data_IF_920075374919
#
_entry.id   IF_920075374919
#
_cell.length_a   1.000
_cell.length_b   1.000
_cell.length_c   1.000
_cell.angle_alpha   90.00
_cell.angle_beta   90.00
_cell.angle_gamma   90.00
#
_symmetry.space_group_name_H-M   'P 1'
#
loop_
_entity.id
_entity.type
_entity.pdbx_description
1 polymer ?
#
# COMPACT_ATOMS: atom_id res chain seq x y z
N UNK A 1 -7.86 -15.52 -24.97
CA UNK A 1 -6.90 -14.26 -24.82
C UNK A 1 -8.08 -12.94 -24.48
N UNK A 2 -7.59 -12.31 -23.77
CA UNK A 2 -8.18 -11.46 -23.03
C UNK A 2 -8.09 -10.04 -23.94
N UNK A 3 -8.94 -9.19 -24.32
CA UNK A 3 -9.40 -8.42 -25.30
C UNK A 3 -8.23 -6.45 -24.62
N UNK A 4 -8.04 -6.72 -23.43
CA UNK A 4 -7.24 -5.99 -22.86
C UNK A 4 -5.69 -6.12 -22.51
N UNK A 5 -4.48 -5.61 -22.64
CA UNK A 5 -3.57 -5.91 -21.94
C UNK A 5 -3.27 -5.40 -20.20
N UNK A 6 -2.59 -6.65 -20.15
CA UNK A 6 -2.21 -6.42 -18.51
C UNK A 6 -1.43 -4.88 -18.40
N UNK A 7 -1.82 -4.04 -17.02
CA UNK A 7 -1.10 -3.30 -16.62
C UNK A 7 0.09 -4.29 -16.33
N UNK A 8 1.33 -2.83 -16.37
CA UNK A 8 2.49 -3.28 -15.42
C UNK A 8 2.50 -3.14 -14.13
N UNK A 9 3.72 -3.75 -13.19
CA UNK A 9 4.09 -2.73 -11.93
C UNK A 9 4.29 -1.60 -11.73
N UNK A 10 4.09 -0.76 -10.34
CA UNK A 10 4.40 0.27 -10.12
C UNK A 10 5.42 0.39 -8.88
N UNK A 11 6.77 0.92 -9.29
CA UNK A 11 7.19 1.23 -7.77
C UNK A 11 6.96 1.57 -6.73
N UNK A 12 7.35 1.66 -5.50
CA UNK A 12 7.03 2.33 -4.17
C UNK A 12 7.66 3.79 -4.09
N UNK A 13 6.97 4.57 -3.94
CA UNK A 13 7.41 6.27 -4.01
C UNK A 13 6.98 6.64 -2.29
N UNK A 14 7.67 6.95 -1.20
CA UNK A 14 7.19 7.40 0.00
C UNK A 14 8.37 8.42 0.40
N UNK A 15 8.02 8.71 1.63
CA UNK A 15 8.97 9.47 2.66
C UNK A 15 9.35 8.65 3.88
N UNK A 16 10.99 8.84 4.24
CA UNK A 16 11.73 8.65 5.56
C UNK A 16 11.86 9.93 5.92
N UNK A 17 11.77 9.56 7.44
CA UNK A 17 12.08 11.03 8.04
C UNK A 17 13.29 10.40 9.15
N UNK A 18 14.68 11.15 8.87
CA UNK A 18 15.75 11.21 9.29
C UNK A 18 15.80 12.00 10.38
N UNK A 19 16.31 11.72 11.69
CA UNK A 19 16.90 12.48 12.70
C UNK A 19 18.03 12.46 13.39
N UNK A 20 18.67 13.82 13.27
CA UNK A 20 19.62 13.60 14.29
C UNK A 20 20.07 13.65 15.85
N UNK A 21 19.33 12.30 16.61
CA UNK A 21 19.90 11.79 17.76
C UNK A 21 20.85 12.20 18.65
N UNK A 22 21.84 12.51 17.67
CA UNK A 22 23.77 12.86 18.43
C UNK A 22 23.82 13.63 18.52
N UNK A 23 22.99 14.91 17.90
CA UNK A 23 23.18 16.21 17.74
C UNK A 23 24.55 16.42 17.05
N UNK A 24 24.92 15.45 16.08
CA UNK A 24 26.32 15.46 15.75
C UNK A 24 26.52 16.43 14.39
N UNK A 25 25.40 16.87 13.69
CA UNK A 25 25.16 17.57 12.65
C UNK A 25 25.23 19.16 12.58
N UNK A 26 25.36 19.72 11.42
CA UNK A 26 24.55 19.53 10.68
C UNK A 26 25.26 18.75 9.37
N UNK A 27 24.41 17.75 8.90
CA UNK A 27 24.65 17.05 7.43
C UNK A 27 24.40 17.62 6.76
N UNK A 28 25.38 17.64 5.34
CA UNK A 28 24.73 18.08 3.94
C UNK A 28 24.98 16.96 2.81
N UNK A 29 24.26 16.23 2.28
CA UNK A 29 24.46 15.30 1.19
C UNK A 29 23.02 15.50 0.17
N UNK A 30 24.11 14.52 -0.80
CA UNK A 30 23.02 14.44 -1.79
C UNK A 30 21.94 13.18 -1.65
N UNK A 31 20.50 13.37 -1.77
CA UNK A 31 19.70 12.48 -1.46
C UNK A 31 20.03 11.17 -2.19
N UNK A 32 20.54 11.23 -3.54
CA UNK A 32 20.75 10.18 -4.41
C UNK A 32 21.67 9.19 -3.75
N UNK A 33 22.95 9.87 -2.73
CA UNK A 33 24.03 9.18 -2.56
C UNK A 33 23.53 8.37 -1.23
N UNK A 34 22.55 8.29 -0.84
CA UNK A 34 21.75 7.66 0.34
C UNK A 34 20.25 6.40 -0.24
N UNK A 35 20.70 5.29 0.16
CA UNK A 35 19.88 4.39 0.68
C UNK A 35 19.38 3.69 2.02
N UNK A 36 18.35 3.68 2.24
CA UNK A 36 17.50 2.62 2.70
C UNK A 36 16.74 1.41 2.82
N UNK A 37 16.55 -0.11 3.87
CA UNK A 37 16.22 -0.94 4.10
C UNK A 37 15.44 -1.14 5.51
N UNK A 38 14.54 -1.95 5.78
CA UNK A 38 14.08 -2.94 6.28
C UNK A 38 14.31 -3.34 7.62
N UNK A 39 16.25 -3.16 7.70
CA UNK A 39 17.07 -3.82 8.55
C UNK A 39 18.36 -4.01 7.70
N UNK A 40 19.28 -4.09 8.43
CA UNK A 40 20.65 -4.95 7.77
C UNK A 40 20.24 -6.00 7.11
N UNK A 41 20.78 -6.45 5.92
CA UNK A 41 20.78 -7.55 5.58
C UNK A 41 19.19 -7.83 4.56
N UNK A 42 18.12 -6.87 4.57
CA UNK A 42 17.21 -7.14 3.69
C UNK A 42 17.32 -6.72 2.03
N UNK A 43 16.91 -7.45 1.21
CA UNK A 43 16.61 -7.08 0.14
C UNK A 43 15.75 -5.92 -0.60
N UNK A 44 14.93 -5.71 0.34
CA UNK A 44 13.86 -4.35 0.27
C UNK A 44 14.64 -2.97 0.53
N UNK A 45 15.01 -2.56 -0.83
CA UNK A 45 16.09 -1.15 -0.63
C UNK A 45 15.05 -0.31 -1.28
N UNK A 46 15.53 1.14 -0.83
CA UNK A 46 15.00 2.18 -0.93
C UNK A 46 15.99 3.35 -1.45
N UNK A 47 16.04 4.03 -2.21
CA UNK A 47 17.16 4.97 -2.56
C UNK A 47 17.00 6.40 -2.56
N UNK A 48 17.11 6.98 -1.85
CA UNK A 48 16.96 8.68 -1.67
C UNK A 48 16.65 8.98 -2.94
N UNK A 49 15.68 10.40 -3.08
CA UNK A 49 15.53 10.46 -4.86
C UNK A 49 16.01 12.00 -4.06
N UNK A 50 15.14 12.82 -3.25
CA UNK A 50 14.89 13.93 -2.94
C UNK A 50 14.61 15.03 -1.49
N UNK A 51 14.82 15.47 -0.77
CA UNK A 51 14.27 16.40 -0.13
C UNK A 51 12.63 16.39 -0.20
N UNK A 52 12.12 16.01 0.63
CA UNK A 52 10.39 16.28 -0.01
C UNK A 52 9.62 17.41 0.64
N UNK A 53 10.52 18.20 1.15
CA UNK A 53 9.26 19.90 1.24
C UNK A 53 9.72 20.67 -0.10
N UNK A 54 10.92 20.57 0.19
CA UNK A 54 12.20 21.42 -0.72
C UNK A 54 12.08 20.93 -2.73
N UNK A 55 11.93 19.78 -2.87
CA UNK A 55 12.32 18.81 -3.88
C UNK A 55 13.69 19.26 -4.11
N UNK A 56 14.50 19.53 -3.42
CA UNK A 56 16.13 19.57 -3.88
C UNK A 56 16.30 17.87 -4.06
N UNK A 57 17.34 18.19 -4.61
CA UNK A 57 18.82 16.85 -4.30
C UNK A 57 19.38 16.39 -3.60
N UNK A 58 19.77 18.39 -2.79
CA UNK A 58 20.40 18.57 -1.99
C UNK A 58 19.69 18.31 -0.45
N UNK A 59 20.24 17.57 0.50
CA UNK A 59 19.35 17.71 1.79
C UNK A 59 20.51 17.75 3.08
N UNK A 60 19.57 18.94 3.71
CA UNK A 60 20.71 19.01 5.05
C UNK A 60 19.60 18.57 6.35
N UNK A 61 19.87 18.02 7.21
CA UNK A 61 19.33 17.67 8.36
C UNK A 61 20.45 18.31 9.59
N UNK A 62 19.59 18.98 9.96
CA UNK A 62 19.84 20.12 10.88
C UNK A 62 20.02 19.66 12.40
N UNK A 63 21.46 20.16 12.99
CA UNK A 63 21.63 19.64 14.05
C UNK A 63 20.34 19.30 14.92
N UNK A 64 20.46 18.19 15.67
CA UNK A 64 19.54 17.61 16.54
C UNK A 64 18.05 18.06 16.14
N UNK A 65 17.57 17.54 14.87
CA UNK A 65 16.50 18.37 14.36
C UNK A 65 15.92 16.84 13.06
N UNK A 66 15.22 16.70 12.57
CA UNK A 66 14.79 15.91 11.66
C UNK A 66 13.96 16.58 10.28
N UNK A 67 14.53 15.83 9.13
CA UNK A 67 14.23 16.28 7.51
C UNK A 67 13.59 14.76 6.89
N UNK A 68 12.48 14.79 6.09
CA UNK A 68 11.68 14.29 5.48
C UNK A 68 12.79 14.25 4.07
N UNK A 69 12.87 13.06 3.64
CA UNK A 69 13.20 12.65 2.44
C UNK A 69 12.25 11.45 1.58
N UNK A 70 11.89 12.15 0.43
CA UNK A 70 11.71 10.76 -0.60
C UNK A 70 12.28 9.74 -1.12
N UNK A 71 11.70 8.90 -0.84
CA UNK A 71 12.35 7.43 -1.59
C UNK A 71 11.72 7.07 -2.88
N UNK A 72 12.60 6.01 -3.13
CA UNK A 72 11.99 5.10 -4.38
C UNK A 72 12.43 3.86 -4.09
N UNK A 73 11.52 2.46 -4.10
CA UNK A 73 12.05 1.71 -4.43
C UNK A 73 12.65 1.10 -5.39
N UNK A 74 13.97 0.09 -5.12
CA UNK A 74 14.85 -0.70 -6.39
C UNK A 74 13.65 -1.14 -7.44
N UNK A 75 13.35 -1.32 -7.14
CA UNK A 75 12.50 -2.57 -8.16
C UNK A 75 10.74 -2.03 -7.92
N UNK A 76 9.57 -2.36 -9.20
CA UNK A 76 8.30 -2.57 -8.93
C UNK A 76 7.81 -3.52 -8.25
N UNK A 77 6.57 -3.54 -7.33
CA UNK A 77 6.07 -4.28 -6.54
C UNK A 77 5.22 -3.97 -5.72
N UNK A 78 4.32 -4.54 -5.31
CA UNK A 78 3.52 -4.32 -3.93
C UNK A 78 4.64 -4.95 -2.78
N UNK A 79 5.27 -5.70 -2.95
CA UNK A 79 6.29 -6.16 -1.46
C UNK A 79 6.95 -4.98 -0.79
N UNK A 80 7.44 -3.67 -1.45
CA UNK A 80 7.74 -2.62 -1.33
C UNK A 80 6.84 -1.60 -0.57
N UNK A 81 6.09 -1.66 -0.17
CA UNK A 81 4.73 -0.97 0.84
C UNK A 81 4.85 -1.81 2.10
N UNK A 82 6.13 -1.46 2.60
CA UNK A 82 6.13 -1.89 4.33
C UNK A 82 5.58 -1.33 5.08
N UNK A 83 5.37 -1.86 6.36
CA UNK A 83 4.64 -1.37 7.50
C UNK A 83 5.40 -0.36 7.70
N UNK A 84 4.53 0.32 8.71
CA UNK A 84 4.82 1.87 9.49
C UNK A 84 6.10 1.11 10.48
N UNK A 85 6.92 2.48 10.84
CA UNK A 85 8.34 2.11 11.49
C UNK A 85 9.38 0.99 10.86
N UNK A 86 9.21 0.42 9.85
CA UNK A 86 10.04 -1.11 9.59
C UNK A 86 10.82 -0.81 8.73
N UNK A 87 11.44 0.74 8.35
CA UNK A 87 12.73 1.53 7.78
C UNK A 87 13.01 1.36 8.48
N UNK A 88 14.08 1.28 8.98
CA UNK A 88 15.38 1.48 10.17
C UNK A 88 16.77 1.99 9.78
N UNK A 89 17.58 0.78 8.78
CA UNK A 89 18.71 0.62 8.29
C UNK A 89 18.97 1.85 7.06
N UNK A 90 20.28 2.30 6.91
CA UNK A 90 21.06 2.78 6.34
C UNK A 90 21.63 1.59 5.44
N UNK A 91 21.71 1.46 3.88
CA UNK A 91 22.16 0.65 3.37
C UNK A 91 23.54 1.38 2.43
N UNK A 92 23.37 2.07 1.88
CA UNK A 92 24.75 3.13 1.45
C UNK A 92 24.37 4.77 2.41
N UNK A 93 25.51 5.37 2.40
CA UNK A 93 25.91 6.79 2.98
C UNK A 93 25.76 6.93 4.47
N UNK A 94 25.32 6.26 4.87
CA UNK A 94 25.43 6.35 6.36
C UNK A 94 25.91 7.63 7.28
N UNK A 95 25.13 8.02 8.11
CA UNK A 95 25.36 9.14 8.67
C UNK A 95 25.18 8.94 9.86
N UNK A 96 26.14 9.18 10.70
CA UNK A 96 26.58 8.85 12.02
C UNK A 96 25.71 9.35 13.15
N UNK A 97 24.84 8.87 13.86
CA UNK A 97 24.13 9.32 14.84
C UNK A 97 22.47 9.94 14.47
N UNK A 98 22.42 9.68 12.96
CA UNK A 98 21.08 10.00 12.18
C UNK A 98 20.29 8.46 12.33
N UNK A 99 19.51 8.49 13.05
CA UNK A 99 18.38 7.38 12.58
C UNK A 99 17.18 7.73 11.68
N UNK A 100 16.51 6.51 11.12
CA UNK A 100 15.51 6.88 9.70
C UNK A 100 14.50 6.17 10.55
N UNK A 101 13.38 6.77 10.54
CA UNK A 101 11.80 5.66 10.41
C UNK A 101 11.11 6.19 9.24
N UNK A 102 9.65 5.24 8.87
CA UNK A 102 8.74 5.54 8.01
C UNK A 102 7.45 5.93 8.77
N UNK A 103 7.13 7.23 8.99
CA UNK A 103 5.90 7.07 9.86
C UNK A 103 4.69 6.88 9.20
N UNK A 104 3.79 6.80 9.85
CA UNK A 104 2.30 6.25 9.73
C UNK A 104 1.67 6.80 8.57
N UNK A 105 2.06 7.89 7.70
CA UNK A 105 1.38 8.32 6.57
C UNK A 105 2.35 8.48 5.48
N UNK A 106 3.50 7.60 5.61
CA UNK A 106 4.67 7.66 4.57
C UNK A 106 4.71 7.71 3.29
N UNK A 107 3.31 6.89 2.98
CA UNK A 107 2.75 6.92 1.41
C UNK A 107 1.37 7.67 1.06
N UNK A 108 1.05 8.58 1.92
CA UNK A 108 -0.05 9.75 1.92
C UNK A 108 0.18 10.77 2.21
N UNK A 109 1.47 11.36 2.93
CA UNK A 109 1.86 12.74 3.08
C UNK A 109 1.84 13.53 1.49
N UNK A 110 2.93 13.12 0.99
CA UNK A 110 3.70 13.89 -0.18
C UNK A 110 2.97 13.99 -1.70
N UNK A 111 2.51 15.06 -2.68
CA UNK A 111 2.15 14.80 -3.84
C UNK A 111 2.67 13.84 -4.39
N UNK A 112 4.24 13.34 -4.32
CA UNK A 112 4.88 12.15 -5.29
C UNK A 112 4.87 10.94 -4.70
N UNK A 113 3.66 10.83 -2.95
CA UNK A 113 4.05 9.32 -3.41
C UNK A 113 2.88 8.89 -3.65
N UNK A 114 3.42 7.17 -3.71
CA UNK A 114 2.94 6.52 -5.27
C UNK A 114 2.97 4.81 -4.35
N UNK A 115 1.66 4.19 -4.10
CA UNK A 115 2.05 2.92 -3.64
C UNK A 115 2.56 1.99 -4.88
N UNK A 116 3.14 1.04 -4.62
CA UNK A 116 3.74 -0.09 -5.83
C UNK A 116 3.08 -1.08 -5.49
N UNK A 117 2.78 -1.48 -6.78
CA UNK A 117 1.90 -2.26 -7.54
C UNK A 117 2.42 -3.40 -8.38
N UNK A 118 1.69 -5.04 -8.33
CA UNK A 118 2.58 -5.90 -8.94
C UNK A 118 1.64 -5.53 -10.35
N UNK A 119 2.02 -6.46 -11.03
CA UNK A 119 1.79 -6.87 -12.49
C UNK A 119 0.58 -7.34 -12.19
N UNK A 120 -0.21 -6.99 -13.42
CA UNK A 120 -1.61 -7.02 -12.73
C UNK A 120 -2.21 -8.63 -13.36
N UNK A 121 -3.14 -9.10 -11.89
CA UNK A 121 -2.94 -10.82 -11.90
C UNK A 121 -4.00 -11.16 -12.74
N UNK A 122 -4.23 -12.54 -13.11
CA UNK A 122 -5.55 -13.32 -13.87
C UNK A 122 -6.50 -12.59 -13.86
N UNK A 123 -7.41 -12.69 -12.44
CA UNK A 123 -8.25 -12.68 -11.46
C UNK A 123 -8.31 -10.86 -12.04
N UNK A 124 -7.81 -10.44 -12.10
CA UNK A 124 -8.00 -8.78 -11.88
C UNK A 124 -8.21 -8.35 -13.42
N UNK A 125 -7.56 -8.85 -14.43
CA UNK A 125 -7.79 -8.67 -15.99
C UNK A 125 -8.90 -9.30 -16.41
N UNK A 126 -9.64 -10.16 -15.93
CA UNK A 126 -10.86 -10.99 -16.19
C UNK A 126 -11.85 -10.13 -15.70
N UNK A 127 -11.71 -9.48 -14.44
CA UNK A 127 -12.40 -8.80 -13.68
C UNK A 127 -12.39 -7.72 -13.86
N UNK A 128 -11.31 -6.62 -14.52
CA UNK A 128 -11.47 -5.45 -15.55
C UNK A 128 -12.27 -5.67 -17.11
N UNK A 129 -12.15 -7.13 -17.89
CA UNK A 129 -13.05 -7.04 -18.88
C UNK A 129 -14.67 -7.32 -18.57
N UNK A 130 -14.68 -7.79 -18.01
CA UNK A 130 -15.76 -8.13 -17.19
C UNK A 130 -16.40 -6.68 -17.07
N UNK A 131 -15.95 -6.06 -16.56
CA UNK A 131 -16.31 -4.64 -16.23
C UNK A 131 -16.46 -3.82 -17.14
N UNK A 132 -15.30 -3.57 -18.10
CA UNK A 132 -15.72 -3.02 -19.57
C UNK A 132 -16.98 -3.34 -20.07
N UNK A 133 -17.70 -4.20 -19.55
CA UNK A 133 -19.63 -4.52 -21.02
C UNK A 133 -20.34 -3.85 -20.07
N UNK A 134 -20.09 -3.38 -18.89
CA UNK A 134 -21.02 -2.45 -17.95
C UNK A 134 -20.86 -1.03 -18.82
N UNK A 135 -19.76 0.01 -19.44
CA UNK A 135 -19.59 0.71 -20.29
C UNK A 135 -20.63 1.11 -21.74
N UNK A 136 -21.11 -0.49 -21.92
CA UNK A 136 -21.66 -0.37 -22.63
C UNK A 136 -23.17 0.26 -22.99
N UNK A 137 -23.82 0.18 -21.32
CA UNK A 137 -25.16 0.69 -20.74
C UNK A 137 -25.25 2.14 -20.22
N UNK A 138 -26.29 3.11 -21.02
CA UNK A 138 -25.98 4.21 -20.81
C UNK A 138 -26.51 4.96 -19.75
N UNK A 139 -27.18 4.22 -18.61
CA UNK A 139 -27.61 4.38 -16.99
C UNK A 139 -26.12 3.97 -16.32
N UNK A 140 -24.72 4.05 -16.88
CA UNK A 140 -23.69 3.94 -16.16
C UNK A 140 -23.85 3.07 -14.73
N UNK A 141 -23.58 1.79 -15.05
CA UNK A 141 -24.13 0.55 -13.86
C UNK A 141 -23.33 0.72 -12.98
N UNK A 142 -23.14 0.04 -11.93
CA UNK A 142 -21.85 -0.18 -11.06
C UNK A 142 -20.76 -0.50 -11.46
N UNK A 143 -20.87 -1.72 -12.46
CA UNK A 143 -19.44 -2.26 -13.17
C UNK A 143 -18.70 -0.96 -13.94
N UNK A 144 -19.24 -0.02 -14.56
CA UNK A 144 -18.65 0.75 -15.55
C UNK A 144 -17.83 2.12 -14.43
N UNK A 145 -18.30 2.59 -12.88
CA UNK A 145 -17.48 3.10 -12.43
C UNK A 145 -16.60 2.47 -11.81
N UNK A 146 -16.42 0.98 -11.91
CA UNK A 146 -15.34 0.27 -11.45
C UNK A 146 -14.37 -0.06 -12.21
N UNK A 147 -15.03 0.39 -13.41
CA UNK A 147 -13.78 -0.20 -14.78
C UNK A 147 -13.08 1.46 -14.80
N UNK A 148 -13.52 2.36 -14.34
CA UNK A 148 -13.46 3.91 -14.71
C UNK A 148 -12.18 3.93 -13.59
N UNK A 149 -12.42 3.59 -12.23
CA UNK A 149 -11.72 3.41 -11.25
C UNK A 149 -10.27 3.09 -11.33
N UNK A 150 -10.78 1.52 -12.44
CA UNK A 150 -9.42 0.95 -12.16
C UNK A 150 -8.16 0.76 -13.29
N UNK A 151 -9.11 1.66 -14.31
CA UNK A 151 -8.17 1.50 -15.56
C UNK A 151 -7.01 2.86 -15.75
N UNK A 152 -5.97 2.37 -15.66
CA UNK A 152 -4.87 3.79 -15.77
C UNK A 152 -4.61 3.96 -17.56
N UNK A 153 -4.57 5.47 -17.73
CA UNK A 153 -4.61 6.14 -18.80
C UNK A 153 -3.25 6.47 -19.17
N UNK A 154 -2.79 6.88 -20.23
CA UNK A 154 -1.34 7.90 -19.84
C UNK A 154 -1.69 9.20 -19.87
N UNK A 155 -3.42 9.62 -19.63
CA UNK A 155 -3.14 11.17 -18.91
C UNK A 155 -3.00 11.18 -17.38
N UNK A 156 -3.67 9.72 -17.08
CA UNK A 156 -3.35 9.28 -15.56
C UNK A 156 -2.96 7.84 -14.81
N UNK A 157 -2.01 7.50 -15.26
CA UNK A 157 -1.03 6.17 -14.47
C UNK A 157 -1.36 6.34 -13.02
N UNK A 158 -1.56 7.58 -12.23
CA UNK A 158 -2.06 7.19 -10.47
C UNK A 158 -3.35 6.32 -10.19
N UNK A 159 -4.32 6.13 -11.48
CA UNK A 159 -5.51 5.51 -11.33
C UNK A 159 -4.93 3.88 -11.26
N UNK A 160 -3.73 3.58 -11.81
CA UNK A 160 -2.91 2.01 -11.54
C UNK A 160 -2.86 1.70 -9.80
N UNK A 161 -2.74 2.86 -9.39
CA UNK A 161 -2.70 2.43 -8.06
C UNK A 161 -3.95 2.03 -7.05
N UNK A 162 -4.95 2.15 -7.57
CA UNK A 162 -6.63 1.23 -7.66
C UNK A 162 -6.43 0.18 -7.91
N UNK A 163 -6.77 -0.41 -6.41
CA UNK A 163 -6.47 -2.09 -6.65
C UNK A 163 -7.91 -2.42 -5.93
N UNK A 164 -8.74 -1.99 -5.07
CA UNK A 164 -10.00 -1.83 -4.72
C UNK A 164 -10.70 -0.97 -4.68
N UNK A 165 -11.95 -1.37 -5.51
CA UNK A 165 -13.42 0.02 -5.63
C UNK A 165 -14.62 -0.92 -5.15
N UNK A 166 -15.06 -0.44 -4.86
CA UNK A 166 -16.74 -0.24 -4.24
C UNK A 166 -17.30 0.53 -4.40
N UNK A 167 -18.76 0.81 -4.91
CA UNK A 167 -19.34 1.68 -5.92
C UNK A 167 -20.91 1.35 -4.90
N UNK A 168 -21.23 2.54 -3.82
CA UNK A 168 -22.62 2.11 -3.60
C UNK A 168 -23.48 3.42 -4.18
N UNK A 169 -25.03 3.18 -4.11
CA UNK A 169 -25.71 4.53 -4.14
C UNK A 169 -26.90 4.42 -3.44
N UNK A 170 -27.10 5.92 -3.19
CA UNK A 170 -28.27 6.06 -1.92
C UNK A 170 -27.84 5.82 -0.63
N UNK A 171 -26.32 5.91 -0.12
CA UNK A 171 -25.68 6.29 0.53
C UNK A 171 -26.20 7.23 1.66
N UNK A 172 -26.13 8.54 0.52
CA UNK A 172 -26.90 9.42 1.32
C UNK A 172 -28.29 9.60 0.95
N UNK A 173 -29.32 9.91 1.92
CA UNK A 173 -30.62 9.31 1.50
C UNK A 173 -31.33 10.90 1.24
N UNK A 174 -30.13 11.85 1.40
CA UNK A 174 -30.98 13.54 0.96
C UNK A 174 -30.43 13.54 -0.69
N UNK A 175 -29.24 12.94 -0.95
CA UNK A 175 -29.24 13.19 -2.40
C UNK A 175 -28.82 11.87 -2.80
N UNK A 176 -30.20 10.95 -3.31
CA UNK A 176 -29.91 9.82 -4.37
C UNK A 176 -29.94 9.92 -5.52
N UNK A 177 -29.34 10.98 -6.34
CA UNK A 177 -28.52 10.84 -7.54
C UNK A 177 -27.26 10.57 -7.26
N UNK A 178 -26.62 10.56 -6.17
CA UNK A 178 -25.56 10.54 -5.58
C UNK A 178 -25.04 9.32 -5.81
N UNK A 179 -23.48 8.81 -6.50
CA UNK A 179 -23.02 8.04 -6.88
C UNK A 179 -21.56 7.79 -5.93
N UNK A 180 -21.55 7.35 -4.30
CA UNK A 180 -20.08 7.05 -3.86
C UNK A 180 -19.37 6.18 -4.34
N UNK A 181 -18.08 6.46 -4.66
CA UNK A 181 -17.05 5.38 -5.03
C UNK A 181 -15.86 5.30 -4.72
N UNK A 182 -16.09 4.11 -3.69
CA UNK A 182 -14.61 3.77 -2.28
C UNK A 182 -14.01 3.25 -2.97
N UNK A 183 -12.53 3.87 -3.28
CA UNK A 183 -11.21 3.33 -3.85
C UNK A 183 -10.01 2.87 -2.94
N UNK A 184 -9.38 2.34 -2.61
CA UNK A 184 -8.05 1.77 -2.05
C UNK A 184 -6.67 1.15 -2.95
N UNK A 185 -5.86 1.38 -2.62
CA UNK A 185 -4.63 0.41 -3.11
C UNK A 185 -4.49 -0.94 -2.76
N UNK A 186 -3.53 -1.32 -2.65
CA UNK A 186 -3.03 -2.64 -2.35
C UNK A 186 -2.99 -2.67 -0.81
N UNK A 187 -2.17 -1.55 -0.25
CA UNK A 187 -1.47 -1.71 1.00
C UNK A 187 -2.34 -0.94 2.08
N UNK A 188 -3.43 -0.16 1.37
CA UNK A 188 -4.28 0.67 2.52
C UNK A 188 -5.11 1.92 1.47
N UNK A 189 -5.08 3.04 2.13
CA UNK A 189 -5.39 4.27 1.77
C UNK A 189 -4.72 5.03 0.22
N UNK A 190 -4.93 5.33 -0.31
CA UNK A 190 -4.77 6.65 -1.33
C UNK A 190 -4.53 7.92 -0.57
N UNK A 191 -3.42 8.66 -1.64
CA UNK A 191 -3.05 9.91 -1.48
C UNK A 191 -4.63 10.69 -2.46
N UNK A 192 -4.24 12.34 -2.16
CA UNK A 192 -5.21 12.80 -2.81
C UNK A 192 -4.77 12.80 -4.48
N UNK A 193 -3.63 12.74 -4.76
CA UNK A 193 -3.16 13.25 -5.94
C UNK A 193 -4.20 11.76 -7.31
N UNK A 194 -4.06 10.78 -6.48
CA UNK A 194 -4.95 9.31 -6.94
C UNK A 194 -6.57 9.69 -7.34
N UNK A 195 -7.08 10.19 -5.87
CA UNK A 195 -8.20 10.70 -6.00
C UNK A 195 -8.69 11.51 -6.83
N UNK A 196 -8.03 12.68 -6.96
CA UNK A 196 -8.06 13.45 -7.89
C UNK A 196 -8.47 12.82 -8.99
N UNK A 197 -7.13 12.32 -9.96
CA UNK A 197 -6.92 11.58 -11.18
C UNK A 197 -8.45 10.90 -11.25
N UNK A 198 -8.84 9.88 -10.12
CA UNK A 198 -10.04 8.94 -10.23
C UNK A 198 -11.06 9.68 -10.43
N UNK A 199 -11.31 10.74 -9.86
CA UNK A 199 -12.65 11.85 -9.94
C UNK A 199 -12.54 12.31 -11.33
N UNK A 200 -11.68 12.91 -11.61
CA UNK A 200 -11.61 13.73 -12.66
C UNK A 200 -11.62 12.85 -14.17
N UNK A 201 -11.44 11.54 -14.07
CA UNK A 201 -11.48 11.01 -15.03
C UNK A 201 -12.84 10.16 -14.86
N UNK A 202 -13.73 10.06 -14.22
CA UNK A 202 -15.16 9.80 -13.76
C UNK A 202 -16.18 11.06 -14.40
N UNK A 203 -15.92 11.67 -13.40
CA UNK A 203 -16.75 13.01 -13.46
C UNK A 203 -16.50 14.02 -12.88
N UNK A 204 -16.48 15.05 -13.21
CA UNK A 204 -16.18 16.40 -12.20
C UNK A 204 -17.40 16.13 -11.23
N UNK A 205 -16.93 16.62 -9.90
CA UNK A 205 -17.77 16.99 -8.10
C UNK A 205 -19.07 17.46 -8.63
N UNK A 206 -20.01 17.53 -9.46
CA UNK A 206 -21.27 18.12 -9.85
C UNK A 206 -21.83 17.11 -10.40
N UNK A 207 -23.10 17.56 -9.83
CA UNK A 207 -24.18 16.96 -11.68
C UNK A 207 -23.78 17.16 -12.67
N UNK A 208 -24.03 15.90 -13.49
CA UNK A 208 -23.00 15.45 -14.84
C UNK A 208 -21.46 15.28 -15.09
N UNK A 209 -21.88 14.81 -16.09
CA UNK A 209 -20.16 14.59 -16.82
C UNK A 209 -19.93 13.46 -17.48
N UNK A 210 -18.99 13.51 -18.73
CA UNK A 210 -19.03 12.94 -19.59
C UNK A 210 -19.02 11.19 -20.01
N UNK A 211 -19.21 10.52 -18.61
CA UNK A 211 -19.00 9.34 -18.87
C UNK A 211 -20.26 8.88 -17.79
N UNK A 212 -21.08 9.62 -17.07
CA UNK A 212 -22.11 9.19 -15.84
C UNK A 212 -23.35 10.33 -16.61
N UNK A 213 -24.95 9.65 -16.50
CA UNK A 213 -26.22 10.40 -16.76
C UNK A 213 -25.72 12.43 -15.94
N UNK A 214 -26.53 12.87 -17.01
CA UNK A 214 -26.27 14.32 -16.59
C UNK A 214 -27.24 14.61 -15.66
N UNK A 215 -27.90 13.73 -15.06
CA UNK A 215 -28.71 14.18 -13.66
C UNK A 215 -28.22 13.24 -12.10
N UNK A 216 -27.42 12.37 -12.84
CA UNK A 216 -26.00 11.94 -11.68
C UNK A 216 -25.21 12.58 -10.55
N UNK A 217 -24.54 12.61 -9.76
CA UNK A 217 -23.61 13.25 -9.47
C UNK A 217 -22.41 11.74 -8.96
N UNK A 218 -21.15 11.81 -9.34
CA UNK A 218 -20.26 10.72 -8.87
C UNK A 218 -19.25 11.81 -7.56
N UNK A 219 -19.09 10.64 -6.72
CA UNK A 219 -18.10 11.15 -5.53
C UNK A 219 -16.96 9.85 -5.42
N UNK A 220 -15.35 10.00 -5.68
CA UNK A 220 -14.59 9.14 -5.53
C UNK A 220 -13.94 10.10 -3.99
N UNK A 221 -14.01 8.99 -3.01
CA UNK A 221 -13.13 9.09 -1.74
C UNK A 221 -12.33 7.62 -1.89
N UNK A 222 -11.09 8.28 -1.06
CA UNK A 222 -9.91 7.22 -0.45
C UNK A 222 -10.91 6.20 0.56
N UNK A 223 -10.85 5.03 0.76
CA UNK A 223 -11.17 3.98 1.96
C UNK A 223 -10.02 4.50 3.39
N UNK A 224 -10.79 4.55 4.19
CA UNK A 224 -10.00 4.79 5.68
C UNK A 224 -9.35 3.39 5.78
N UNK A 225 -8.06 4.07 6.50
CA UNK A 225 -7.19 3.13 6.57
C UNK A 225 -7.41 2.73 8.01
N UNK A 226 -7.79 1.06 8.45
CA UNK A 226 -7.87 0.05 9.39
C UNK A 226 -6.42 -0.52 9.96
N UNK A 227 -6.36 -0.41 11.23
CA UNK A 227 -4.46 -0.57 11.17
C UNK A 227 -5.15 -2.27 11.64
N UNK A 228 -5.00 -3.08 11.28
CA UNK A 228 -5.08 -4.20 12.09
C UNK A 228 -3.65 -4.74 12.32
N UNK A 229 -2.82 -4.65 13.82
CA UNK A 229 -1.89 -5.37 14.53
C UNK A 229 -1.74 -6.20 14.61
N UNK A 230 -0.50 -7.31 13.92
CA UNK A 230 -0.25 -8.79 14.10
C UNK A 230 1.00 -8.99 14.63
N UNK A 231 0.61 -9.45 15.75
CA UNK A 231 2.09 -9.90 16.49
C UNK A 231 1.98 -11.67 16.74
N UNK A 232 2.97 -11.81 16.77
CA UNK A 232 3.40 -12.98 16.38
C UNK A 232 4.25 -13.87 17.20
N UNK A 233 5.17 -14.89 17.56
CA UNK A 233 6.48 -15.56 17.61
C UNK A 233 6.32 -16.67 16.86
N UNK A 234 7.07 -17.14 15.99
CA UNK A 234 7.03 -18.05 15.31
C UNK A 234 8.17 -18.69 15.93
N UNK A 235 8.14 -20.05 16.16
CA UNK A 235 9.46 -21.06 16.48
C UNK A 235 9.72 -22.06 15.33
N UNK A 236 11.09 -21.63 14.77
CA UNK A 236 11.40 -21.89 13.44
C UNK A 236 12.70 -22.80 13.62
N UNK A 237 12.86 -24.15 13.37
CA UNK A 237 13.89 -24.67 12.78
C UNK A 237 15.52 -23.79 12.54
N UNK A 238 16.14 -24.04 13.48
CA UNK A 238 17.63 -23.15 12.87
C UNK A 238 18.04 -23.44 11.05
N UNK A 239 17.83 -24.17 10.85
CA UNK A 239 18.47 -24.51 9.74
C UNK A 239 17.07 -23.60 8.26
N UNK A 240 15.84 -23.56 8.58
CA UNK A 240 15.23 -22.62 8.20
C UNK A 240 14.72 -21.11 8.47
N UNK A 241 15.42 -20.84 9.42
CA UNK A 241 15.57 -19.51 10.09
C UNK A 241 16.29 -18.44 9.14
N UNK A 242 16.35 -18.65 7.43
CA UNK A 242 17.13 -17.61 7.28
C UNK A 242 15.99 -16.30 6.57
N UNK A 243 16.53 -15.10 6.47
CA UNK A 243 16.38 -13.94 6.31
C UNK A 243 15.19 -14.25 4.89
N UNK A 244 15.13 -15.01 4.20
CA UNK A 244 14.67 -15.25 3.14
C UNK A 244 13.34 -15.73 3.34
N UNK A 245 13.58 -16.90 4.38
CA UNK A 245 11.95 -17.75 4.87
C UNK A 245 11.67 -16.29 5.40
N UNK A 246 12.26 -15.67 6.42
CA UNK A 246 11.24 -14.59 7.39
C UNK A 246 10.64 -13.39 6.29
N UNK A 247 11.25 -13.07 5.27
CA UNK A 247 10.78 -12.31 4.01
C UNK A 247 9.39 -12.78 3.56
N UNK A 248 9.73 -14.22 3.08
CA UNK A 248 8.26 -15.08 2.66
C UNK A 248 6.99 -14.99 3.43
N UNK A 249 7.40 -15.21 4.39
CA UNK A 249 6.42 -15.14 5.52
C UNK A 249 5.59 -13.89 5.94
N UNK A 250 6.42 -12.48 5.56
CA UNK A 250 5.90 -11.20 5.79
C UNK A 250 5.29 -11.19 4.43
N UNK A 251 5.92 -11.75 3.35
CA UNK A 251 5.17 -11.48 1.80
C UNK A 251 3.37 -12.12 1.54
N UNK A 252 3.63 -13.04 2.53
CA UNK A 252 2.26 -14.37 2.58
C UNK A 252 1.47 -13.46 2.94
N UNK A 253 1.99 -12.54 4.20
CA UNK A 253 0.53 -11.76 5.53
C UNK A 253 0.54 -10.29 4.42
N UNK A 254 1.29 -10.15 4.16
CA UNK A 254 1.22 -8.54 2.78
C UNK A 254 -0.03 -9.06 1.81
N UNK A 255 0.48 -10.63 0.84
CA UNK A 255 -0.79 -10.85 0.33
C UNK A 255 -1.90 -10.68 0.43
N UNK A 256 -2.48 -11.47 1.43
CA UNK A 256 -3.84 -11.74 2.20
C UNK A 256 -4.49 -10.40 2.31
N UNK A 257 -3.38 -9.67 3.29
CA UNK A 257 -4.15 -8.19 3.13
C UNK A 257 -4.13 -7.67 2.36
N UNK A 258 -3.12 -7.80 0.55
CA UNK A 258 -3.36 -7.22 -0.44
C UNK A 258 -5.00 -7.81 -0.59
N UNK A 259 -5.55 -8.66 -0.93
CA UNK A 259 -6.40 -9.35 -1.75
C UNK A 259 -8.26 -9.28 -0.45
N UNK A 260 -7.88 -8.82 0.55
CA UNK A 260 -9.02 -8.51 1.65
C UNK A 260 -9.72 -7.04 1.01
N UNK A 261 -10.89 -7.54 0.41
CA UNK A 261 -11.88 -6.13 0.39
C UNK A 261 -12.16 -5.17 1.27
N UNK A 262 -13.12 -3.56 0.44
CA UNK A 262 -12.77 -3.16 1.38
C UNK A 262 -14.57 -3.18 2.30
N UNK A 263 -14.42 -2.99 3.41
CA UNK A 263 -15.72 -3.84 4.33
C UNK A 263 -15.59 -4.99 4.97
N UNK A 264 -14.69 -5.90 4.65
CA UNK A 264 -14.50 -7.24 4.41
C UNK A 264 -14.33 -7.39 5.91
N UNK A 265 -14.41 -8.89 6.46
CA UNK A 265 -14.32 -9.10 7.77
C UNK A 265 -12.71 -9.86 7.56
N UNK A 266 -11.89 -9.14 9.00
CA UNK A 266 -10.41 -10.07 9.09
C UNK A 266 -10.48 -10.91 9.97
N UNK A 267 -10.24 -12.25 9.47
CA UNK A 267 -10.56 -13.55 10.15
C UNK A 267 -9.06 -13.72 10.87
N UNK A 268 -8.96 -13.75 11.96
CA UNK A 268 -7.97 -14.12 12.95
C UNK A 268 -7.07 -15.58 12.61
N UNK A 269 -8.62 -16.58 12.55
CA UNK A 269 -7.77 -17.76 12.03
C UNK A 269 -7.31 -17.99 10.74
N UNK A 270 -7.75 -16.83 9.89
CA UNK A 270 -7.18 -16.78 8.38
C UNK A 270 -5.65 -16.30 8.57
N UNK A 271 -5.53 -15.62 9.30
CA UNK A 271 -3.79 -14.67 9.52
C UNK A 271 -3.32 -15.74 10.12
N UNK A 272 -3.36 -16.52 10.97
CA UNK A 272 -2.73 -18.06 12.04
C UNK A 272 -2.64 -19.05 10.60
N UNK A 273 -3.51 -19.06 9.95
CA UNK A 273 -3.05 -19.77 8.61
C UNK A 273 -1.97 -19.54 7.40
N UNK A 274 -2.25 -18.20 7.61
CA UNK A 274 -1.65 -17.43 6.64
C UNK A 274 0.04 -17.81 6.98
N UNK A 275 0.52 -16.82 8.15
CA UNK A 275 1.52 -17.70 9.22
C UNK A 275 2.45 -18.67 8.86
N UNK A 276 1.59 -19.55 9.03
CA UNK A 276 1.76 -20.71 9.27
C UNK A 276 2.32 -21.56 7.84
N UNK A 277 1.70 -21.35 6.78
CA UNK A 277 1.17 -21.93 5.57
C UNK A 277 2.77 -22.42 4.94
N UNK A 278 3.82 -21.94 5.35
CA UNK A 278 5.27 -22.26 5.23
C UNK A 278 5.55 -23.62 5.96
N UNK A 279 4.82 -23.75 7.24
CA UNK A 279 4.94 -25.24 8.10
C UNK A 279 4.14 -26.39 7.12
N UNK A 280 3.54 -26.18 6.36
CA UNK A 280 3.09 -27.02 5.59
C UNK A 280 3.87 -27.86 4.66
N UNK A 281 4.90 -27.60 4.22
CA UNK A 281 6.28 -27.94 3.25
C UNK A 281 6.95 -29.07 4.31
N UNK A 282 6.78 -29.06 5.73
CA UNK A 282 7.65 -30.27 6.21
C UNK A 282 7.37 -30.02 7.90
N UNK A 283 6.94 -31.02 8.51
CA UNK A 283 6.65 -31.33 10.08
C UNK A 283 7.69 -30.08 10.53
N UNK A 284 9.03 -29.81 10.35
CA UNK A 284 9.92 -29.56 11.19
C UNK A 284 9.86 -27.86 10.56
N UNK A 285 9.40 -27.43 10.06
CA UNK A 285 9.80 -25.89 9.49
C UNK A 285 9.32 -24.71 10.18
N UNK A 286 8.01 -24.85 11.03
CA UNK A 286 7.56 -24.55 11.73
C UNK A 286 7.02 -25.24 12.87
N UNK A 287 7.96 -25.46 14.10
CA UNK A 287 7.19 -25.75 14.97
C UNK A 287 6.54 -25.98 16.43
N UNK A 288 6.24 -23.94 16.18
CA UNK A 288 4.90 -23.97 17.22
C UNK A 288 5.01 -22.43 16.83
N UNK A 289 3.34 -21.81 17.00
CA UNK A 289 2.71 -20.51 16.65
C UNK A 289 2.43 -19.63 17.25
N UNK A 290 3.13 -18.47 18.38
CA UNK A 290 2.01 -18.13 19.73
C UNK A 290 1.92 -16.57 18.70
N UNK A 291 0.13 -16.41 18.29
CA UNK A 291 -0.23 -15.18 17.93
C UNK A 291 -1.02 -14.49 18.67
N UNK A 292 -0.35 -13.76 19.38
CA UNK A 292 -1.33 -12.90 20.48
C UNK A 292 -2.72 -11.94 19.82
N UNK A 293 -1.52 -10.95 18.39
CA UNK A 293 -3.11 -10.23 17.83
C UNK A 293 -3.51 -10.41 16.29
N UNK A 294 -4.55 -10.05 16.14
CA UNK A 294 -5.47 -9.58 16.48
C UNK A 294 -6.01 -10.53 17.28
N UNK A 295 -6.75 -10.40 18.71
CA UNK A 295 -7.54 -11.53 19.64
C UNK A 295 -8.53 -12.15 19.53
N UNK A 296 -9.12 -11.38 18.22
CA UNK A 296 -10.38 -11.61 17.75
C UNK A 296 -10.87 -11.37 16.36
N UNK A 297 -11.59 -11.89 15.87
CA UNK A 297 -11.65 -10.97 14.20
C UNK A 297 -12.06 -9.46 13.94
N UNK A 298 -11.56 -9.00 13.39
CA UNK A 298 -12.14 -7.38 13.21
C UNK A 298 -12.88 -7.55 12.10
N UNK A 299 -13.76 -6.71 12.42
CA UNK A 299 -14.73 -5.83 11.37
C UNK A 299 -14.69 -4.89 10.75
N UNK A 300 -14.13 -4.79 9.84
CA UNK A 300 -14.08 -3.56 9.05
C UNK A 300 -15.67 -2.77 8.50
N UNK A 301 -15.24 -1.35 8.51
CA UNK A 301 -17.03 -0.90 8.28
C UNK A 301 -16.48 -0.28 6.43
N UNK A 302 -17.99 -0.80 6.13
CA UNK A 302 -17.93 -0.53 4.53
C UNK A 302 -17.42 0.30 3.80
N UNK A 303 -16.48 1.46 4.55
CA UNK A 303 -15.59 2.27 3.67
C UNK A 303 -14.02 2.11 4.53
N UNK A 304 -13.87 0.91 5.32
CA UNK A 304 -12.71 0.99 5.85
C UNK A 304 -11.86 -0.31 4.58
N UNK A 305 -10.37 -0.20 4.66
CA UNK A 305 -9.55 -1.27 4.46
C UNK A 305 -8.25 -1.61 5.29
N UNK A 306 -8.35 -2.77 5.48
CA UNK A 306 -7.16 -2.97 6.43
C UNK A 306 -5.75 -2.94 6.12
N UNK A 307 -5.19 -2.13 7.30
CA UNK A 307 -3.70 -2.15 6.98
C UNK A 307 -3.40 -3.20 8.02
N UNK A 308 -2.21 -3.50 7.07
CA UNK A 308 -1.04 -4.91 8.22
C UNK A 308 -0.32 -3.91 8.94
N UNK A 309 0.00 -4.16 10.18
CA UNK A 309 0.80 -3.51 10.80
C UNK A 309 2.25 -4.78 11.88
N UNK A 310 2.86 -5.40 11.32
CA UNK A 310 3.02 -6.73 11.55
C UNK A 310 4.17 -6.26 12.49
N UNK A 311 4.36 -7.11 13.66
CA UNK A 311 5.38 -7.53 14.66
C UNK A 311 6.12 -9.03 14.73
N UNK A 312 6.34 -9.62 13.87
CA UNK A 312 6.80 -10.76 13.98
C UNK A 312 7.78 -11.64 14.62
N UNK A 313 7.85 -11.96 15.47
CA UNK A 313 9.31 -12.15 16.07
C UNK A 313 9.54 -14.00 15.90
N UNK A 314 11.04 -14.22 15.02
CA UNK A 314 10.84 -15.78 14.55
C UNK A 314 12.51 -16.26 15.52
N UNK A 315 12.01 -16.91 16.21
CA UNK A 315 12.95 -17.59 17.25
C UNK A 315 13.56 -19.10 16.63
N UNK A 316 14.88 -19.20 16.99
CA UNK A 316 15.43 -20.35 16.08
C UNK A 316 15.07 -21.76 17.48
N UNK A 317 14.44 -22.97 17.46
CA UNK A 317 14.70 -24.18 17.87
C UNK A 317 15.47 -25.01 17.03
#
# INVERSE_FOLDING_TARGET
>A
VYDNQRQQGLVTIGYVTLTDTANAGPYVFTATSVSFSIGLGSSIIFNGVADAVTGSTQVTVPKGASVDIIIQAQSVGSAYNVGVGTITAFVRGVKPGVSVTNPSDWLSKYSSAQQGTDPETDPQLRDRDMSKWGTLGTGSPEKAYRLWATTATAGFPAIQQVKKCVVYSNLDILDPGRVDVIVAGSAGPLGPTVINAVQGYIAPMQVGGERIPETARAVVSSALGNNVAVTATLYVQASFNTPAFQTAVLTNLSAYFADLPIGSLVSRERIIEVLLFPAGTSSGVITDADVSSPALDVQLAYNEVAVVVPTITFVSV
#
